data_IF_077950027621
#
_entry.id   IF_077950027621
#
_cell.length_a   1.000
_cell.length_b   1.000
_cell.length_c   1.000
_cell.angle_alpha   90.00
_cell.angle_beta   90.00
_cell.angle_gamma   90.00
#
_symmetry.space_group_name_H-M   'P 1'
#
loop_
_entity.id
_entity.type
_entity.pdbx_description
1 polymer ?
#
# COMPACT_ATOMS: atom_id res chain seq x y z
N UNK A 1 -4.66 -6.28 35.89
CA UNK A 1 -4.86 -6.69 34.74
C UNK A 1 -5.49 -5.92 33.61
N UNK A 2 -4.85 -5.08 32.49
CA UNK A 2 -5.46 -4.38 31.65
C UNK A 2 -5.59 -4.78 30.82
N UNK A 3 -7.23 -5.20 30.41
CA UNK A 3 -7.15 -6.03 28.94
C UNK A 3 -7.16 -4.89 27.85
N UNK A 4 -6.43 -5.07 26.69
CA UNK A 4 -7.16 -4.22 25.74
C UNK A 4 -7.59 -5.45 25.15
N UNK A 5 -9.00 -4.56 25.02
CA UNK A 5 -9.35 -5.00 24.03
C UNK A 5 -9.40 -4.53 22.53
N UNK A 6 -9.19 -5.51 21.70
CA UNK A 6 -8.80 -5.40 20.13
C UNK A 6 -9.85 -4.56 19.63
N UNK A 7 -9.97 -3.13 19.29
CA UNK A 7 -10.55 -3.02 18.62
C UNK A 7 -11.20 -3.24 17.01
N UNK A 8 -12.62 -3.57 17.53
CA UNK A 8 -13.31 -4.08 16.06
C UNK A 8 -12.91 -3.18 14.89
N UNK A 9 -12.35 -3.61 13.82
CA UNK A 9 -11.75 -2.88 12.70
C UNK A 9 -13.46 -2.14 11.99
N UNK A 10 -13.84 -1.18 12.46
CA UNK A 10 -14.95 -0.53 11.80
C UNK A 10 -14.81 -0.39 10.36
N UNK A 11 -15.52 -1.05 9.79
CA UNK A 11 -15.22 -1.33 8.03
C UNK A 11 -16.56 -0.28 7.70
N UNK A 12 -16.26 1.27 7.92
CA UNK A 12 -17.40 2.08 7.38
C UNK A 12 -16.89 1.92 5.59
N UNK A 13 -18.14 1.86 5.35
CA UNK A 13 -18.49 1.84 3.96
C UNK A 13 -17.52 2.68 2.77
N UNK A 14 -17.45 3.78 3.11
CA UNK A 14 -16.28 4.77 2.84
C UNK A 14 -14.64 4.57 3.51
N UNK A 15 -14.40 3.55 2.99
CA UNK A 15 -12.69 2.81 2.75
C UNK A 15 -12.53 3.56 1.79
N UNK A 16 -12.40 4.68 1.65
CA UNK A 16 -10.70 5.26 0.44
C UNK A 16 -9.98 4.86 0.80
N UNK A 17 -8.88 3.56 0.16
CA UNK A 17 -7.84 2.92 0.37
C UNK A 17 -7.18 3.86 -0.28
N UNK A 18 -7.35 5.29 -0.99
CA UNK A 18 -6.12 6.08 -1.31
C UNK A 18 -5.39 6.78 -0.16
N UNK A 19 -4.03 7.34 -0.05
CA UNK A 19 -3.54 8.13 0.71
C UNK A 19 -2.53 6.97 1.35
N UNK A 20 -1.57 8.22 2.14
CA UNK A 20 0.35 7.29 2.85
C UNK A 20 -0.41 6.49 3.64
N UNK A 21 0.18 5.23 4.10
CA UNK A 21 -0.35 4.42 5.00
C UNK A 21 0.91 2.94 5.88
N UNK A 22 0.78 2.97 7.30
CA UNK A 22 1.42 2.33 7.18
C UNK A 22 0.56 0.16 7.58
N UNK A 23 0.47 -0.43 7.26
CA UNK A 23 -0.02 -1.81 7.56
C UNK A 23 -1.57 -1.72 6.36
N UNK A 24 -2.70 -2.71 6.71
CA UNK A 24 -3.62 -2.71 5.98
C UNK A 24 -3.49 -3.42 5.20
N UNK A 25 -4.37 -3.28 3.99
CA UNK A 25 -4.50 -3.58 2.87
C UNK A 25 -4.46 -2.95 2.10
N UNK A 26 -3.46 -2.93 0.95
CA UNK A 26 -2.84 -2.01 -0.22
C UNK A 26 -4.38 -1.63 -1.33
N UNK A 27 -3.52 -0.14 -1.77
CA UNK A 27 -4.37 0.33 -2.74
C UNK A 27 -3.58 0.40 -3.96
N UNK A 28 -4.30 0.07 -5.20
CA UNK A 28 -3.93 0.30 -6.48
C UNK A 28 -4.54 0.98 -7.03
N UNK A 29 -4.04 2.29 -7.86
CA UNK A 29 -4.50 3.18 -8.77
C UNK A 29 -4.45 2.51 -10.18
N UNK A 30 -4.04 1.36 -10.42
CA UNK A 30 -4.34 0.01 -11.68
C UNK A 30 -5.43 -0.76 -10.95
N UNK A 31 -5.76 -1.38 -12.00
CA UNK A 31 -6.74 -2.85 -11.69
C UNK A 31 -5.72 -3.91 -11.62
N UNK A 32 -4.34 -3.73 -12.00
CA UNK A 32 -3.90 -5.12 -11.15
C UNK A 32 -3.41 -5.34 -10.34
N UNK A 33 -4.23 -6.74 -9.85
CA UNK A 33 -4.36 -7.60 -8.61
C UNK A 33 -3.12 -8.41 -8.81
N UNK A 34 -1.90 -7.44 -7.95
CA UNK A 34 -0.56 -7.60 -7.94
C UNK A 34 -0.32 -8.84 -6.92
N UNK A 35 -1.00 -10.06 -6.81
CA UNK A 35 -0.51 -11.43 -6.16
C UNK A 35 -0.50 -11.10 -4.52
N UNK A 36 -1.01 -10.40 -3.66
CA UNK A 36 -0.70 -9.79 -2.09
C UNK A 36 -1.21 -11.29 -1.14
N UNK A 37 -1.41 -12.23 -1.68
CA UNK A 37 -2.07 -13.43 -0.73
C UNK A 37 -0.69 -13.77 0.13
N UNK A 38 0.48 -13.56 -0.17
CA UNK A 38 0.77 -14.25 1.56
C UNK A 38 2.16 -12.95 1.96
N UNK A 39 2.21 -11.77 1.20
CA UNK A 39 2.33 -10.72 1.56
C UNK A 39 1.66 -9.76 2.70
N UNK A 40 2.35 -8.81 3.51
CA UNK A 40 1.89 -8.11 4.17
C UNK A 40 2.45 -6.53 3.88
N UNK A 41 1.50 -5.22 3.43
CA UNK A 41 1.72 -4.29 3.29
C UNK A 41 2.60 -3.72 4.65
N UNK A 42 3.69 -2.85 4.21
CA UNK A 42 4.61 -2.54 5.71
C UNK A 42 3.99 -0.93 5.05
N UNK A 43 4.30 -0.33 4.08
CA UNK A 43 4.22 1.29 3.96
C UNK A 43 3.70 1.52 2.16
N UNK A 44 2.41 2.53 2.18
CA UNK A 44 2.46 3.07 0.70
C UNK A 44 2.42 4.30 1.34
N UNK A 45 2.77 4.98 -0.17
CA UNK A 45 3.33 6.41 -0.22
C UNK A 45 1.97 6.82 -1.25
N UNK A 46 1.30 7.86 -1.23
CA UNK A 46 0.65 8.66 -1.96
C UNK A 46 1.20 9.74 -2.26
N UNK A 47 0.50 10.61 -3.38
CA UNK A 47 0.75 11.66 -3.55
C UNK A 47 0.32 12.87 -2.71
N UNK A 48 1.35 13.87 -2.42
CA UNK A 48 1.69 14.58 -1.23
C UNK A 48 2.12 15.78 -1.96
N UNK A 49 1.29 16.73 -2.22
CA UNK A 49 1.81 18.29 -2.45
C UNK A 49 2.64 18.98 -1.51
N UNK A 50 2.06 18.84 -0.17
CA UNK A 50 2.95 19.61 1.19
C UNK A 50 4.32 18.92 1.43
N UNK A 51 4.09 17.86 1.22
CA UNK A 51 5.60 16.79 1.19
C UNK A 51 6.25 16.45 -0.22
N UNK A 52 5.92 17.22 -0.93
CA UNK A 52 6.48 16.92 -2.23
C UNK A 52 6.85 15.77 -3.07
N UNK A 53 5.99 14.77 -2.63
CA UNK A 53 6.12 13.48 -3.16
C UNK A 53 4.73 13.09 -4.25
N UNK A 54 5.73 12.64 -5.52
CA UNK A 54 5.04 12.40 -6.57
C UNK A 54 5.82 11.14 -7.02
N UNK A 55 4.69 10.56 -7.81
CA UNK A 55 5.38 9.12 -8.18
C UNK A 55 4.61 8.85 -9.66
N UNK A 56 5.65 9.70 -10.91
CA UNK A 56 5.15 9.73 -11.70
C UNK A 56 3.95 10.69 -12.58
N UNK A 57 3.17 10.33 -13.23
CA UNK A 57 1.95 11.03 -13.29
C UNK A 57 0.85 10.21 -12.75
N UNK A 58 0.72 10.63 -11.61
CA UNK A 58 0.12 10.77 -10.16
C UNK A 58 -0.76 9.20 -9.95
N UNK A 59 0.93 8.46 -9.60
CA UNK A 59 1.28 7.32 -8.95
C UNK A 59 1.01 6.60 -7.29
N UNK A 60 0.99 6.04 -6.96
CA UNK A 60 1.08 5.47 -5.61
C UNK A 60 2.49 4.59 -5.53
N UNK A 61 3.25 4.56 -4.45
CA UNK A 61 4.55 3.25 -4.18
C UNK A 61 3.59 2.30 -3.03
N UNK A 62 4.18 1.45 -3.08
CA UNK A 62 3.79 0.42 -1.98
C UNK A 62 4.82 -0.90 -1.97
N UNK A 63 5.40 -0.71 -0.54
CA UNK A 63 6.51 -1.37 0.15
C UNK A 63 5.87 -2.53 1.08
N UNK A 64 6.15 -4.24 0.67
CA UNK A 64 5.74 -5.50 1.14
C UNK A 64 6.67 -6.25 1.58
N UNK A 65 6.38 -7.10 2.02
CA UNK A 65 7.45 -7.94 3.10
C UNK A 65 6.27 -9.28 3.10
N UNK A 66 6.82 -10.15 2.64
CA UNK A 66 6.53 -11.37 3.30
C UNK A 66 6.22 -11.49 4.49
N UNK A 67 5.31 -12.28 5.40
CA UNK A 67 4.98 -12.15 6.91
C UNK A 67 6.16 -13.10 7.49
N UNK A 68 6.58 -13.95 7.55
CA UNK A 68 7.75 -14.76 8.02
C UNK A 68 8.75 -13.31 7.85
N UNK A 69 9.13 -12.96 6.83
CA UNK A 69 10.61 -12.20 6.76
C UNK A 69 10.02 -11.10 8.02
N UNK A 70 8.84 -10.93 7.94
CA UNK A 70 8.20 -9.54 8.99
C UNK A 70 8.42 -10.01 10.56
N UNK A 71 7.93 -11.30 11.22
CA UNK A 71 8.12 -12.37 12.21
C UNK A 71 9.87 -11.91 12.52
N UNK A 72 10.47 -12.39 11.63
CA UNK A 72 12.30 -12.84 11.96
C UNK A 72 12.77 -11.36 11.42
N UNK A 73 12.08 -10.27 11.37
CA UNK A 73 13.02 -8.75 11.00
C UNK A 73 13.81 -8.49 10.30
N UNK A 74 13.76 -9.48 9.38
CA UNK A 74 14.24 -9.77 8.19
C UNK A 74 13.73 -8.82 6.85
N UNK A 75 14.05 -7.34 6.85
CA UNK A 75 13.67 -6.20 6.36
C UNK A 75 14.74 -6.59 5.20
N UNK A 76 16.10 -7.17 4.78
CA UNK A 76 16.10 -7.36 3.46
C UNK A 76 15.11 -8.11 2.08
N UNK A 77 14.10 -8.52 2.81
CA UNK A 77 13.48 -8.72 1.62
C UNK A 77 11.70 -8.21 1.51
N UNK A 78 11.92 -7.07 1.86
CA UNK A 78 11.17 -5.65 1.34
C UNK A 78 11.32 -5.35 0.20
N UNK A 79 9.61 -5.66 -0.86
CA UNK A 79 9.95 -5.59 -2.05
C UNK A 79 8.79 -4.17 -2.14
N UNK A 80 9.36 -3.33 -3.29
CA UNK A 80 8.76 -1.93 -3.76
C UNK A 80 8.29 -1.98 -4.98
N UNK A 81 6.79 -1.61 -5.28
CA UNK A 81 6.01 -1.42 -6.56
C UNK A 81 5.74 0.06 -6.51
N UNK A 82 5.92 0.69 -8.36
CA UNK A 82 5.17 1.82 -8.40
C UNK A 82 3.74 1.27 -9.01
N UNK A 83 2.72 2.00 -8.41
CA UNK A 83 1.64 2.02 -9.71
C UNK A 83 1.50 3.40 -10.21
N UNK A 84 1.82 3.58 -11.50
CA UNK A 84 1.57 4.92 -12.22
C UNK A 84 0.51 4.72 -13.29
N UNK A 85 -0.27 5.64 -13.65
CA UNK A 85 -1.63 5.66 -14.24
C UNK A 85 0.30 5.61 -15.89
N UNK A 86 -0.37 4.60 -16.38
CA UNK A 86 -0.19 4.56 -17.63
C UNK A 86 -1.32 4.90 -18.41
N UNK A 87 -0.94 6.12 -19.12
CA UNK A 87 -2.22 6.54 -20.30
C UNK A 87 -2.41 5.62 -21.07
N UNK A 88 -3.44 4.50 -20.74
CA UNK A 88 -3.71 3.76 -21.98
C UNK A 88 -3.45 3.73 -23.59
N UNK A 89 -3.02 3.31 -24.49
CA UNK A 89 -2.44 4.15 -25.72
C UNK A 89 -3.19 4.59 -26.08
N UNK A 90 -2.52 5.81 -26.15
CA UNK A 90 -3.32 7.30 -27.05
C UNK A 90 -2.82 6.83 -28.77
N UNK A 91 -4.02 6.39 -29.07
CA UNK A 91 -3.98 5.55 -30.01
C UNK A 91 -4.01 6.83 -31.25
N UNK A 92 -2.69 7.31 -31.93
CA UNK A 92 -2.74 7.89 -32.96
C UNK A 92 -2.68 7.57 -34.11
#
# INVERSE_FOLDING_TARGET
MITYEIPEIFLSDDCYSSGSRIGSYPYFIQNEYLGFDDDFLLLQLDIDDECGIMFGDAGNCVFSIPKDALRSRDFSKVVYKLAMLLVSKASW
#
